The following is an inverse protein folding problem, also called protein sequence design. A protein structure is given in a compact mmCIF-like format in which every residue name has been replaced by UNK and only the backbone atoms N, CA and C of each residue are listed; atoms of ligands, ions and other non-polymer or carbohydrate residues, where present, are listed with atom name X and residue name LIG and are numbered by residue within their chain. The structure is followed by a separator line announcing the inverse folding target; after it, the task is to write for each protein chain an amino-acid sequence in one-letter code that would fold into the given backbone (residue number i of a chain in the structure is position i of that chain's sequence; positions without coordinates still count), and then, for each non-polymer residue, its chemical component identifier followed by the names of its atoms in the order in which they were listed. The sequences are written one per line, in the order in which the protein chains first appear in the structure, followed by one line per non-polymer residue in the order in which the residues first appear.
data_IF_360488182534
#
_entry.id   IF_360488182534
#
_cell.length_a   1.000
_cell.length_b   1.000
_cell.length_c   1.000
_cell.angle_alpha   90.00
_cell.angle_beta   90.00
_cell.angle_gamma   90.00
#
_symmetry.space_group_name_H-M   'P 1'
#
loop_
_entity.id
_entity.type
_entity.pdbx_description
1 polymer ?
#
# COMPACT_ATOMS: atom_id res chain seq x y z
N UNK A 1 7.38 64.12 47.28
CA UNK A 1 7.02 62.39 47.18
C UNK A 1 5.96 62.14 45.56
N UNK A 2 6.91 61.35 44.80
CA UNK A 2 6.29 61.10 43.96
C UNK A 2 7.45 60.23 42.83
N UNK A 3 7.10 58.67 42.37
CA UNK A 3 8.66 58.11 42.46
C UNK A 3 7.91 57.76 41.45
N UNK A 4 8.98 58.16 40.65
CA UNK A 4 9.24 57.53 38.68
C UNK A 4 10.06 56.44 39.00
N UNK A 5 9.50 55.61 39.27
CA UNK A 5 9.81 53.59 38.74
C UNK A 5 10.14 53.08 37.38
N UNK A 6 11.62 53.28 36.97
CA UNK A 6 11.67 52.72 35.78
C UNK A 6 12.08 51.33 35.67
N UNK A 7 10.76 50.46 34.83
CA UNK A 7 10.57 49.18 35.05
C UNK A 7 11.80 48.84 33.56
N UNK A 8 12.84 48.05 34.09
CA UNK A 8 13.83 47.49 33.04
C UNK A 8 13.25 45.94 32.99
N UNK A 9 12.55 45.54 31.90
CA UNK A 9 12.25 44.41 31.52
C UNK A 9 13.26 43.56 31.33
N UNK A 10 14.28 42.73 32.08
CA UNK A 10 15.49 41.99 31.24
C UNK A 10 14.12 40.67 30.72
N UNK A 11 14.16 40.49 29.67
CA UNK A 11 13.78 38.85 29.08
C UNK A 11 14.80 37.90 29.26
N UNK A 12 14.38 37.44 29.89
CA UNK A 12 15.41 36.11 29.82
C UNK A 12 14.53 34.79 28.90
N UNK A 13 15.37 34.90 27.95
CA UNK A 13 14.84 33.88 27.00
C UNK A 13 15.86 32.33 27.54
N UNK A 14 14.79 31.55 28.54
CA UNK A 14 14.93 30.56 28.35
C UNK A 14 14.92 29.55 26.77
N UNK A 15 15.79 29.74 26.64
CA UNK A 15 15.99 28.32 25.54
C UNK A 15 15.31 26.94 25.93
N UNK A 16 14.01 26.93 25.97
CA UNK A 16 13.75 24.91 26.15
C UNK A 16 14.25 24.66 25.14
N UNK A 17 15.45 24.27 25.29
CA UNK A 17 16.08 22.85 24.47
C UNK A 17 15.02 21.88 24.70
N UNK A 18 14.07 21.94 23.44
CA UNK A 18 12.94 21.10 23.53
C UNK A 18 13.89 19.30 23.21
N UNK A 19 14.07 18.21 24.01
CA UNK A 19 14.94 17.46 24.06
C UNK A 19 13.99 16.68 23.29
N UNK A 20 14.29 16.48 21.75
CA UNK A 20 14.39 15.28 20.75
C UNK A 20 13.46 13.95 21.23
N UNK A 21 12.37 13.46 21.75
CA UNK A 21 11.55 12.29 22.68
C UNK A 21 11.98 11.21 21.49
N UNK A 22 13.08 10.38 21.41
CA UNK A 22 13.44 9.43 20.63
C UNK A 22 12.60 8.06 21.24
N UNK A 23 11.66 7.55 20.04
CA UNK A 23 11.28 6.70 21.22
C UNK A 23 11.20 5.24 20.37
N UNK A 24 11.30 3.95 21.42
CA UNK A 24 11.38 2.50 20.64
C UNK A 24 10.08 2.20 20.46
N UNK A 25 9.55 1.97 19.37
CA UNK A 25 8.14 1.16 19.35
C UNK A 25 8.54 -0.36 18.85
N UNK A 26 7.70 -0.80 19.79
CA UNK A 26 7.91 -2.47 19.16
C UNK A 26 6.88 -2.54 18.13
N UNK A 27 7.10 -3.20 16.97
CA UNK A 27 6.59 -3.93 15.84
C UNK A 27 6.16 -5.12 15.88
N UNK A 28 6.82 -6.15 16.15
CA UNK A 28 6.87 -7.26 16.38
C UNK A 28 7.62 -8.25 16.92
N UNK A 29 7.38 -9.76 17.69
CA UNK A 29 8.46 -10.22 17.84
C UNK A 29 10.10 -9.81 17.38
N UNK A 30 11.13 -9.49 18.18
CA UNK A 30 12.32 -9.36 17.62
C UNK A 30 12.58 -8.14 17.21
N UNK A 31 11.66 -7.56 16.89
CA UNK A 31 11.86 -6.22 15.82
C UNK A 31 11.10 -4.82 16.39
N UNK A 32 11.79 -3.89 16.55
CA UNK A 32 11.80 -2.93 17.36
C UNK A 32 12.21 -1.64 16.23
N UNK A 33 11.60 -0.38 16.43
CA UNK A 33 11.64 0.92 15.40
C UNK A 33 11.78 1.75 16.57
N UNK A 34 13.05 2.16 16.21
CA UNK A 34 14.04 3.61 16.79
C UNK A 34 13.21 4.94 16.10
N UNK A 35 12.03 5.38 16.62
CA UNK A 35 11.25 6.86 15.96
C UNK A 35 12.25 8.00 15.82
N UNK A 36 12.85 8.71 15.03
CA UNK A 36 13.21 9.86 14.59
C UNK A 36 12.21 10.94 14.60
N UNK A 37 12.66 11.60 14.97
CA UNK A 37 12.25 13.54 14.92
C UNK A 37 13.29 14.06 14.25
N UNK A 38 13.52 14.81 13.08
CA UNK A 38 13.99 15.80 12.29
C UNK A 38 15.38 14.92 11.39
N UNK A 39 16.30 15.70 11.43
CA UNK A 39 17.57 14.76 10.69
C UNK A 39 18.29 13.54 11.04
N UNK A 40 17.81 12.60 10.96
CA UNK A 40 18.76 11.36 11.41
C UNK A 40 20.16 11.37 11.01
N UNK A 41 20.47 12.04 9.95
CA UNK A 41 22.00 11.57 9.84
C UNK A 41 22.90 12.51 10.57
N UNK A 42 22.35 13.16 11.46
CA UNK A 42 23.00 14.39 12.32
C UNK A 42 23.00 13.53 14.11
N UNK A 43 21.63 12.84 13.64
CA UNK A 43 21.64 12.29 15.27
C UNK A 43 22.32 11.10 15.86
N UNK A 44 22.30 11.15 16.80
CA UNK A 44 22.90 10.32 17.30
C UNK A 44 22.54 9.51 18.84
N UNK A 45 21.45 8.56 18.48
CA UNK A 45 20.73 7.76 19.80
C UNK A 45 20.76 7.11 20.49
N UNK A 46 21.01 6.65 21.88
CA UNK A 46 20.82 5.77 22.81
C UNK A 46 19.80 4.93 23.04
N UNK A 47 20.00 3.37 22.18
CA UNK A 47 18.98 2.60 22.72
C UNK A 47 19.97 1.62 24.13
N UNK A 48 19.10 1.56 24.90
CA UNK A 48 18.90 -0.30 25.39
C UNK A 48 18.30 -1.31 25.53
N UNK A 49 19.10 -2.27 24.68
CA UNK A 49 18.36 -3.56 24.45
C UNK A 49 18.83 -4.67 25.94
N UNK A 50 18.10 -5.49 26.03
CA UNK A 50 17.85 -6.22 26.69
C UNK A 50 18.04 -7.71 26.20
N UNK A 51 18.76 -8.62 26.77
CA UNK A 51 18.83 -10.31 25.62
C UNK A 51 17.36 -10.66 26.47
N UNK A 52 17.23 -10.63 27.28
CA UNK A 52 16.04 -11.01 27.92
C UNK A 52 15.92 -11.43 29.16
N UNK A 53 14.93 -11.27 30.30
CA UNK A 53 14.61 -11.65 31.53
C UNK A 53 14.83 -13.13 32.02
N UNK A 54 15.04 -13.64 31.44
CA UNK A 54 15.32 -15.33 31.76
C UNK A 54 17.13 -15.35 31.99
N UNK A 55 17.92 -14.44 31.73
CA UNK A 55 19.27 -13.75 31.74
C UNK A 55 20.01 -13.05 32.09
N UNK A 56 19.00 -12.48 33.36
CA UNK A 56 19.86 -11.56 34.20
C UNK A 56 21.47 -11.70 34.59
N UNK A 57 21.63 -12.73 35.37
CA UNK A 57 22.88 -13.24 35.93
C UNK A 57 23.79 -14.07 34.95
N UNK A 58 23.49 -14.23 33.43
CA UNK A 58 24.58 -15.19 32.70
C UNK A 58 25.14 -14.07 31.89
N UNK A 59 26.42 -14.75 31.98
CA UNK A 59 27.81 -13.79 31.38
C UNK A 59 27.00 -14.02 29.71
N UNK A 60 26.31 -12.42 28.76
CA UNK A 60 26.24 -12.34 27.93
C UNK A 60 27.21 -11.63 26.89
N UNK A 61 27.40 -12.16 25.59
CA UNK A 61 28.34 -11.60 24.44
C UNK A 61 27.38 -11.26 23.53
N UNK A 62 27.53 -9.58 22.98
CA UNK A 62 26.80 -9.02 22.12
C UNK A 62 27.50 -8.68 20.93
N UNK A 63 26.78 -8.80 19.79
CA UNK A 63 27.35 -8.89 18.18
C UNK A 63 25.97 -8.18 17.46
N UNK A 64 26.65 -6.93 16.95
CA UNK A 64 26.10 -6.41 15.61
C UNK A 64 26.28 -6.29 14.41
N UNK A 65 25.50 -7.20 13.69
CA UNK A 65 25.36 -7.08 12.25
C UNK A 65 26.88 -8.29 12.22
N UNK A 66 26.68 -9.68 13.21
CA UNK A 66 27.88 -9.99 13.33
C UNK A 66 29.27 -9.33 14.21
N UNK A 67 29.39 -8.46 13.91
CA UNK A 67 30.64 -8.07 14.99
C UNK A 67 30.31 -7.85 16.27
N UNK A 68 31.41 -8.37 16.89
CA UNK A 68 31.47 -8.47 18.22
C UNK A 68 31.55 -6.61 19.05
N UNK A 69 30.56 -6.87 19.99
CA UNK A 69 30.30 -5.26 20.59
C UNK A 69 31.05 -5.72 21.87
N UNK A 70 31.91 -5.20 22.66
CA UNK A 70 33.24 -5.21 23.95
C UNK A 70 32.22 -4.62 24.64
N UNK A 71 30.50 -4.85 24.59
CA UNK A 71 29.83 -4.51 25.91
C UNK A 71 29.54 -6.36 26.11
N UNK A 72 29.34 -6.16 27.64
CA UNK A 72 28.94 -7.66 28.44
C UNK A 72 27.60 -7.11 29.22
N UNK A 73 26.88 -8.50 29.66
CA UNK A 73 25.78 -8.46 30.63
C UNK A 73 24.56 -8.90 29.57
N UNK A 74 23.15 -8.68 30.30
CA UNK A 74 22.07 -8.96 29.95
C UNK A 74 21.55 -8.10 29.03
N UNK A 75 22.20 -6.26 29.67
CA UNK A 75 21.56 -5.23 28.80
C UNK A 75 22.73 -4.41 28.60
N UNK A 76 22.53 -3.76 27.73
CA UNK A 76 23.86 -2.90 26.23
C UNK A 76 22.86 -1.94 26.30
N UNK A 77 23.78 -0.49 26.17
CA UNK A 77 22.98 0.88 25.72
C UNK A 77 24.37 0.90 24.29
N UNK A 78 23.34 1.01 23.38
CA UNK A 78 23.79 1.09 22.09
C UNK A 78 23.62 2.71 21.47
N UNK A 79 24.86 3.03 20.70
CA UNK A 79 24.35 3.92 19.68
C UNK A 79 23.82 3.68 18.53
N UNK A 80 22.84 3.99 18.13
CA UNK A 80 22.61 4.23 16.50
C UNK A 80 22.41 5.79 15.77
N UNK A 81 23.19 5.75 14.85
CA UNK A 81 23.79 6.85 14.01
C UNK A 81 23.35 6.60 12.59
N UNK A 82 22.37 7.87 12.31
CA UNK A 82 21.93 8.22 11.38
C UNK A 82 21.18 7.09 11.04
N UNK A 83 20.67 6.55 10.21
CA UNK A 83 19.82 5.44 9.53
C UNK A 83 20.40 3.71 9.32
N UNK A 84 21.53 3.74 10.71
CA UNK A 84 22.05 2.65 10.71
C UNK A 84 22.40 2.08 11.89
N UNK A 85 20.85 1.16 11.85
CA UNK A 85 20.35 0.80 12.69
C UNK A 85 21.17 -0.90 12.73
N UNK A 86 20.58 -2.10 13.28
CA UNK A 86 21.44 -3.50 13.28
C UNK A 86 20.40 -4.35 13.68
N UNK A 87 21.16 -5.40 13.31
CA UNK A 87 20.53 -6.99 13.89
C UNK A 87 21.57 -6.94 15.08
N UNK A 88 20.89 -7.12 16.62
CA UNK A 88 21.69 -6.92 17.56
C UNK A 88 21.34 -8.19 18.11
N UNK A 89 22.32 -9.66 18.37
CA UNK A 89 21.99 -10.86 18.87
C UNK A 89 23.29 -11.02 20.45
N UNK A 90 22.29 -11.73 21.14
CA UNK A 90 23.54 -11.89 22.32
C UNK A 90 23.27 -13.43 22.35
N UNK A 91 24.56 -13.93 22.65
CA UNK A 91 25.37 -14.99 22.99
C UNK A 91 25.58 -15.26 24.37
N UNK A 92 25.45 -16.35 25.04
CA UNK A 92 26.15 -17.23 25.77
C UNK A 92 28.10 -17.38 26.01
N UNK A 93 28.42 -17.43 26.88
CA UNK A 93 29.90 -17.88 27.12
C UNK A 93 30.37 -18.56 25.83
N UNK A 94 29.52 -19.85 26.26
CA UNK A 94 29.68 -20.71 24.67
C UNK A 94 29.59 -20.39 23.27
N UNK A 95 29.45 -19.13 23.28
CA UNK A 95 28.71 -18.52 22.03
C UNK A 95 27.66 -19.24 21.17
N UNK A 96 26.86 -19.91 22.37
CA UNK A 96 25.52 -20.56 21.82
C UNK A 96 24.41 -18.61 21.14
N UNK A 97 23.32 -18.65 20.28
CA UNK A 97 22.37 -17.61 20.01
C UNK A 97 21.41 -17.91 20.91
N UNK A 98 21.48 -16.84 22.21
CA UNK A 98 20.20 -17.18 23.12
C UNK A 98 19.03 -15.79 22.42
N UNK A 99 19.41 -15.08 22.26
CA UNK A 99 18.22 -13.96 21.74
C UNK A 99 18.17 -13.28 20.44
N UNK A 100 17.25 -12.09 19.85
CA UNK A 100 17.95 -11.42 18.95
C UNK A 100 16.96 -9.83 18.76
N UNK A 101 17.61 -8.90 18.36
CA UNK A 101 16.36 -7.74 18.23
C UNK A 101 16.82 -7.03 16.88
N UNK A 102 16.36 -6.88 15.71
CA UNK A 102 16.16 -5.94 14.92
C UNK A 102 15.69 -4.61 14.96
N UNK A 103 16.55 -3.52 15.29
CA UNK A 103 16.80 -2.16 15.53
C UNK A 103 16.78 -1.77 14.36
N UNK A 104 15.31 -1.11 13.78
CA UNK A 104 15.27 -0.63 12.33
C UNK A 104 15.09 1.01 13.14
N UNK A 105 15.65 2.01 11.81
CA UNK A 105 15.34 3.72 12.11
C UNK A 105 13.88 3.94 11.58
N UNK A 106 12.88 4.83 11.54
CA UNK A 106 11.81 4.97 11.25
C UNK A 106 11.88 6.72 11.43
N UNK A 107 12.26 7.70 10.49
CA UNK A 107 12.62 9.15 10.28
C UNK A 107 10.74 9.12 10.09
N UNK A 108 10.49 10.30 10.76
CA UNK A 108 9.29 10.55 11.20
C UNK A 108 9.02 11.69 9.84
N UNK A 109 9.66 12.90 9.90
CA UNK A 109 10.22 13.86 8.92
C UNK A 109 10.11 13.76 7.56
N UNK A 110 10.69 12.97 7.32
CA UNK A 110 11.75 12.42 5.68
C UNK A 110 10.96 11.84 4.99
N UNK A 111 11.01 12.27 3.39
CA UNK A 111 9.97 12.02 2.22
C UNK A 111 10.57 9.96 2.45
N UNK A 112 9.27 9.79 2.34
CA UNK A 112 8.94 8.31 1.59
C UNK A 112 9.93 8.05 0.55
N UNK A 113 10.34 6.69 0.39
CA UNK A 113 11.57 6.47 -0.49
C UNK A 113 11.87 5.06 -0.78
N UNK A 114 11.15 4.36 -0.15
CA UNK A 114 11.08 2.79 -0.56
C UNK A 114 10.23 2.64 -1.70
N UNK A 115 9.28 3.21 -1.49
CA UNK A 115 7.54 2.92 -2.11
C UNK A 115 7.67 4.06 -3.72
N UNK A 116 7.26 3.73 -4.89
CA UNK A 116 6.97 4.90 -5.52
C UNK A 116 5.72 5.24 -5.65
N UNK A 117 5.16 6.36 -5.73
CA UNK A 117 3.66 6.78 -6.08
C UNK A 117 3.54 6.76 -7.17
N UNK A 118 2.30 6.25 -6.89
CA UNK A 118 1.08 6.25 -8.67
C UNK A 118 0.97 8.13 -8.67
N UNK A 119 0.27 7.87 -9.88
CA UNK A 119 -0.33 9.15 -10.39
C UNK A 119 -1.00 9.85 -9.77
N UNK A 120 -1.68 9.43 -8.84
CA UNK A 120 -2.97 9.94 -7.91
C UNK A 120 -1.55 10.43 -6.16
N UNK A 121 -1.18 10.40 -6.45
CA UNK A 121 0.08 10.44 -5.21
C UNK A 121 0.07 9.48 -4.12
N UNK A 122 -0.53 8.03 -4.60
CA UNK A 122 -0.57 6.99 -3.57
C UNK A 122 0.31 5.86 -3.61
N UNK A 123 0.86 5.36 -2.97
CA UNK A 123 1.97 4.62 -2.11
C UNK A 123 1.32 3.03 -2.47
N UNK A 124 0.31 2.89 -2.32
CA UNK A 124 -0.41 1.48 -2.02
C UNK A 124 -1.52 1.66 -2.85
N UNK A 125 -2.04 1.07 -3.51
CA UNK A 125 -3.14 1.07 -4.58
C UNK A 125 -4.05 -0.11 -4.11
N UNK A 126 -5.17 -0.01 -4.02
CA UNK A 126 -6.24 -1.31 -3.37
C UNK A 126 -7.37 -1.67 -4.53
N UNK A 127 -7.71 -3.04 -4.70
CA UNK A 127 -8.42 -3.10 -6.05
C UNK A 127 -9.78 -4.32 -5.35
N UNK A 128 -10.71 -4.29 -5.79
CA UNK A 128 -12.06 -5.32 -4.94
C UNK A 128 -12.59 -5.04 -6.99
N UNK A 129 -12.56 -6.75 -7.04
CA UNK A 129 -13.74 -7.38 -8.29
C UNK A 129 -15.03 -6.99 -8.09
N UNK A 130 -15.29 -6.58 -6.61
CA UNK A 130 -16.91 -7.52 -6.48
C UNK A 130 -16.75 -6.46 -4.92
N UNK A 131 -18.43 -6.27 -4.28
CA UNK A 131 -18.65 -5.95 -2.96
C UNK A 131 -18.52 -7.34 -2.40
N UNK A 132 -18.38 -8.80 -2.42
CA UNK A 132 -17.97 -9.48 -1.76
C UNK A 132 -17.02 -9.88 -0.38
N UNK A 133 -16.10 -8.56 -0.88
CA UNK A 133 -14.85 -8.09 0.10
C UNK A 133 -13.69 -8.36 0.01
N UNK A 134 -13.21 -9.90 -0.73
CA UNK A 134 -11.91 -10.06 -1.26
C UNK A 134 -11.45 -8.80 -2.00
N UNK A 135 -10.64 -8.35 -1.90
CA UNK A 135 -9.44 -7.17 -2.28
C UNK A 135 -8.72 -7.40 -2.22
N UNK A 136 -7.51 -6.43 -2.84
CA UNK A 136 -5.99 -7.05 -3.53
C UNK A 136 -5.44 -5.58 -3.09
N UNK A 137 -4.25 -5.46 -2.53
CA UNK A 137 -3.71 -4.13 -2.55
C UNK A 137 -2.19 -4.66 -3.06
N UNK A 138 -2.10 -3.43 -3.67
CA UNK A 138 -0.35 -3.82 -4.30
C UNK A 138 0.43 -2.10 -4.37
N UNK A 139 2.01 -2.65 -4.00
CA UNK A 139 2.66 -1.32 -4.55
C UNK A 139 3.88 -1.36 -5.38
N UNK A 140 4.80 -0.62 -5.53
CA UNK A 140 5.66 -0.33 -6.12
C UNK A 140 6.95 -0.03 -5.87
N UNK A 141 8.04 -0.97 -5.69
CA UNK A 141 9.38 -0.78 -5.26
C UNK A 141 10.01 0.35 -5.75
N UNK A 142 10.84 1.24 -5.11
CA UNK A 142 11.69 2.03 -5.92
C UNK A 142 12.85 1.58 -6.82
N UNK A 143 13.15 1.13 -7.52
CA UNK A 143 14.25 0.18 -8.42
C UNK A 143 15.16 0.41 -8.21
N UNK A 144 16.20 1.51 -7.07
CA UNK A 144 17.07 1.98 -6.66
C UNK A 144 16.82 1.36 -5.07
N UNK A 145 15.99 2.03 -3.98
CA UNK A 145 15.69 1.39 -3.13
C UNK A 145 14.70 0.33 -2.95
N UNK A 146 14.91 -0.39 -3.26
CA UNK A 146 14.05 -2.09 -3.05
C UNK A 146 13.73 -2.05 -1.86
N UNK A 147 12.69 -3.13 -1.40
CA UNK A 147 12.61 -3.29 -0.14
C UNK A 147 12.18 -4.74 0.46
N UNK A 148 12.11 -5.29 1.68
CA UNK A 148 11.17 -5.62 2.11
C UNK A 148 9.95 -5.71 2.96
N UNK A 149 8.64 -6.02 3.15
CA UNK A 149 7.77 -6.27 4.23
C UNK A 149 8.01 -6.63 4.99
N UNK A 150 8.29 -5.89 6.39
CA UNK A 150 8.53 -6.18 7.94
C UNK A 150 7.26 -6.06 8.61
N UNK A 151 6.12 -6.09 8.10
CA UNK A 151 4.85 -5.86 8.97
C UNK A 151 3.95 -5.66 8.32
N UNK A 152 2.14 -5.97 8.70
CA UNK A 152 1.60 -5.51 7.58
C UNK A 152 0.02 -5.48 8.83
N UNK A 153 -0.89 -4.82 8.59
CA UNK A 153 -1.75 -5.06 9.35
C UNK A 153 -3.59 -4.70 8.54
N UNK A 154 -4.05 -5.54 8.54
CA UNK A 154 -5.36 -4.87 7.78
C UNK A 154 -6.74 -4.89 9.09
N UNK A 155 -7.53 -3.50 8.91
CA UNK A 155 -8.55 -3.80 9.88
C UNK A 155 -9.72 -3.38 9.82
N UNK A 156 -10.89 -3.71 10.15
CA UNK A 156 -12.12 -3.36 10.14
C UNK A 156 -12.59 -3.31 11.56
N UNK A 157 -13.43 -2.37 12.09
CA UNK A 157 -13.94 -2.10 12.86
C UNK A 157 -13.33 -2.71 14.49
N UNK A 158 -12.40 -2.42 14.00
CA UNK A 158 -10.69 -2.92 15.12
C UNK A 158 -10.73 -4.41 15.50
N UNK A 159 -11.48 -5.33 14.21
CA UNK A 159 -11.26 -6.89 13.73
C UNK A 159 -10.04 -7.07 12.44
N UNK A 160 -9.28 -7.54 12.90
CA UNK A 160 -8.15 -8.16 11.54
C UNK A 160 -8.78 -9.04 10.65
N UNK A 161 -8.49 -8.47 9.30
CA UNK A 161 -8.80 -8.90 8.14
C UNK A 161 -7.48 -10.59 7.95
N UNK A 162 -8.43 -11.17 7.53
CA UNK A 162 -7.23 -11.97 6.87
C UNK A 162 -6.33 -11.54 5.67
N UNK A 163 -5.17 -11.40 5.47
CA UNK A 163 -4.62 -11.09 4.42
C UNK A 163 -3.09 -12.07 4.25
N UNK A 164 -2.57 -12.24 3.27
CA UNK A 164 -1.46 -13.07 2.63
C UNK A 164 -0.65 -11.89 2.09
N UNK A 165 0.50 -12.10 2.27
CA UNK A 165 1.43 -11.37 1.11
C UNK A 165 1.86 -12.47 0.16
N UNK A 166 1.83 -11.91 -0.96
CA UNK A 166 2.48 -12.28 -2.50
C UNK A 166 3.61 -12.55 -2.62
N UNK A 167 3.40 -13.65 -3.75
CA UNK A 167 5.25 -14.42 -3.44
C UNK A 167 6.27 -13.35 -4.22
N UNK A 168 6.07 -12.47 -4.59
CA UNK A 168 6.41 -11.46 -5.28
C UNK A 168 6.99 -10.41 -4.05
N UNK A 169 6.33 -10.39 -3.12
CA UNK A 169 6.23 -9.00 -1.84
C UNK A 169 5.91 -8.02 -2.36
N UNK A 170 4.77 -7.66 -3.35
CA UNK A 170 4.88 -6.28 -3.70
C UNK A 170 2.98 -6.44 -3.60
N UNK A 171 2.27 -7.19 -2.95
CA UNK A 171 0.85 -7.13 -3.08
C UNK A 171 0.51 -7.79 -1.95
N UNK A 172 -0.36 -7.83 -1.05
CA UNK A 172 -1.11 -8.16 -0.35
C UNK A 172 -3.01 -9.15 -0.92
N UNK A 173 -2.95 -9.89 -0.94
CA UNK A 173 -4.41 -10.31 -0.96
C UNK A 173 -5.44 -10.96 0.39
N UNK A 174 -6.38 -10.03 0.64
CA UNK A 174 -6.88 -10.31 1.32
C UNK A 174 -8.66 -11.16 1.36
N UNK A 175 -9.23 -11.39 2.42
CA UNK A 175 -10.54 -12.10 2.54
C UNK A 175 -11.47 -11.49 3.76
N UNK A 176 -12.31 -10.49 3.43
CA UNK A 176 -12.90 -10.15 3.95
C UNK A 176 -14.49 -10.38 3.82
N UNK A 177 -14.94 -11.51 4.38
CA UNK A 177 -16.22 -12.06 3.75
C UNK A 177 -17.26 -11.29 4.78
N UNK A 178 -17.81 -10.35 3.70
CA UNK A 178 -19.16 -9.53 3.65
C UNK A 178 -20.23 -9.79 2.92
N UNK A 179 -21.44 -9.08 3.32
CA UNK A 179 -22.55 -8.93 3.38
C UNK A 179 -22.58 -8.27 1.78
N UNK A 180 -22.60 -8.54 0.32
CA UNK A 180 -22.35 -7.29 -0.26
C UNK A 180 -23.75 -6.51 -0.74
N UNK A 181 -24.62 -6.70 -0.13
CA UNK A 181 -25.81 -5.83 -0.17
C UNK A 181 -25.77 -4.91 1.05
N UNK A 182 -25.11 -4.98 2.40
CA UNK A 182 -24.96 -4.25 3.24
C UNK A 182 -23.95 -3.23 2.93
N UNK A 183 -24.70 -1.42 3.44
CA UNK A 183 -24.21 -0.48 3.63
C UNK A 183 -22.91 -0.19 4.12
N UNK A 184 -21.71 0.18 3.82
CA UNK A 184 -20.37 0.01 4.66
C UNK A 184 -19.95 1.52 5.24
N UNK A 185 -20.74 0.70 6.71
CA UNK A 185 -19.94 2.01 7.98
C UNK A 185 -19.28 2.15 8.34
N UNK A 186 -17.82 1.38 8.07
CA UNK A 186 -16.39 1.94 8.70
C UNK A 186 -15.71 1.66 7.51
N UNK A 187 -14.44 2.13 7.28
CA UNK A 187 -13.54 2.09 6.45
C UNK A 187 -12.19 0.78 6.78
N UNK A 188 -12.20 0.19 6.22
CA UNK A 188 -10.57 -0.63 6.02
C UNK A 188 -9.26 0.01 6.24
N UNK A 189 -8.77 -0.53 7.26
CA UNK A 189 -7.53 0.31 7.66
C UNK A 189 -6.23 -0.44 7.76
N UNK A 190 -5.50 -0.13 6.03
CA UNK A 190 -3.97 -1.01 6.15
C UNK A 190 -3.14 -0.17 6.49
N UNK A 191 -2.38 -1.07 7.52
CA UNK A 191 -1.08 -0.37 7.68
C UNK A 191 0.29 -1.49 7.07
N UNK A 192 1.01 -0.86 6.43
CA UNK A 192 1.94 -1.21 5.69
C UNK A 192 3.43 -1.05 6.52
N UNK A 193 4.48 -1.69 6.64
CA UNK A 193 5.37 -1.15 6.63
C UNK A 193 7.28 -2.44 6.35
N UNK A 194 7.41 -1.21 5.46
CA UNK A 194 8.79 -1.97 4.74
C UNK A 194 9.93 -0.91 4.86
N UNK A 195 10.87 -1.91 4.74
CA UNK A 195 12.34 -1.29 5.27
C UNK A 195 13.12 -1.54 3.94
N UNK A 196 14.24 -0.58 3.68
CA UNK A 196 15.35 -0.95 2.62
C UNK A 196 16.92 -0.89 4.18
N UNK A 197 17.57 -2.06 4.20
CA UNK A 197 18.73 -1.79 4.81
C UNK A 197 17.36 -1.46 6.41
N UNK A 198 18.32 -0.68 7.28
CA UNK A 198 17.42 -0.41 8.47
C UNK A 198 16.77 0.67 8.13
N UNK A 199 16.52 1.46 7.33
CA UNK A 199 15.73 2.44 7.30
C UNK A 199 14.02 1.96 7.00
N UNK A 200 13.12 2.24 8.05
CA UNK A 200 11.89 1.95 7.90
C UNK A 200 10.65 2.72 7.37
N UNK A 201 9.74 2.61 6.75
CA UNK A 201 8.75 3.52 5.91
C UNK A 201 7.24 3.00 6.14
N UNK A 202 6.38 3.64 7.06
CA UNK A 202 5.19 2.91 7.35
C UNK A 202 4.20 3.94 6.30
N UNK A 203 3.40 3.10 5.28
CA UNK A 203 2.38 3.24 4.46
C UNK A 203 0.86 2.90 5.64
N UNK A 204 0.24 3.78 5.55
CA UNK A 204 -1.07 3.23 6.02
C UNK A 204 -2.51 3.92 4.60
N UNK A 205 -3.56 3.17 4.75
CA UNK A 205 -4.31 3.25 3.59
C UNK A 205 -5.99 3.20 4.47
N UNK A 206 -6.75 3.89 4.35
CA UNK A 206 -7.64 3.88 4.82
C UNK A 206 -8.67 3.89 3.26
N UNK A 207 -9.86 3.06 3.50
CA UNK A 207 -10.83 2.94 2.09
C UNK A 207 -11.90 2.15 2.19
N UNK A 208 -13.35 2.51 1.29
CA UNK A 208 -14.49 1.27 1.59
C UNK A 208 -13.63 0.42 0.12
N UNK A 209 -14.74 -0.68 -0.02
CA UNK A 209 -14.98 -1.50 -0.93
C UNK A 209 -15.71 -1.20 -1.85
N UNK A 210 -16.41 -0.14 -2.02
CA UNK A 210 -16.95 0.54 -3.23
C UNK A 210 -16.09 2.09 -3.47
N UNK A 211 -14.90 2.25 -2.99
CA UNK A 211 -14.28 3.24 -3.67
C UNK A 211 -13.17 2.49 -4.50
N UNK A 212 -12.72 1.17 -4.21
CA UNK A 212 -11.85 0.27 -4.86
C UNK A 212 -12.10 -0.66 -5.94
N UNK A 213 -14.01 -0.66 -5.84
CA UNK A 213 -14.42 -1.56 -7.02
C UNK A 213 -13.64 -0.97 -8.21
N UNK A 214 -13.40 -2.38 -8.96
CA UNK A 214 -13.08 -2.63 -10.47
C UNK A 214 -13.57 -3.61 -10.84
N UNK A 215 -14.62 -3.65 -11.78
CA UNK A 215 -15.05 -4.95 -12.30
C UNK A 215 -14.15 -5.79 -12.75
N UNK A 216 -14.22 -7.00 -13.42
CA UNK A 216 -13.72 -7.61 -14.17
C UNK A 216 -13.68 -6.87 -15.36
N UNK A 217 -12.82 -7.30 -16.47
CA UNK A 217 -12.82 -7.49 -17.86
C UNK A 217 -14.51 -7.94 -18.34
N UNK A 218 -15.20 -7.41 -19.58
CA UNK A 218 -16.24 -8.29 -19.94
C UNK A 218 -15.87 -9.54 -21.09
N UNK A 219 -16.79 -10.32 -21.17
CA UNK A 219 -16.57 -11.43 -22.19
C UNK A 219 -18.08 -11.19 -23.33
N UNK A 220 -17.20 -10.82 -24.47
CA UNK A 220 -17.76 -11.16 -25.92
C UNK A 220 -17.94 -12.20 -26.58
N UNK A 221 -19.42 -12.48 -26.10
CA UNK A 221 -19.83 -14.03 -26.63
C UNK A 221 -20.64 -13.60 -27.79
N UNK A 222 -20.90 -12.78 -28.41
CA UNK A 222 -21.42 -12.84 -30.05
C UNK A 222 -20.50 -11.82 -30.79
N UNK A 223 -20.31 -12.00 -32.32
CA UNK A 223 -19.70 -10.78 -32.48
C UNK A 223 -19.87 -11.34 -34.09
N UNK A 224 -21.37 -11.19 -34.59
CA UNK A 224 -22.08 -11.57 -35.82
C UNK A 224 -22.65 -10.20 -36.81
N UNK A 225 -22.31 -9.88 -37.91
CA UNK A 225 -22.92 -9.12 -38.88
C UNK A 225 -22.91 -7.56 -37.97
N UNK A 226 -21.67 -7.43 -37.39
CA UNK A 226 -21.58 -5.90 -36.90
C UNK A 226 -22.34 -6.07 -35.60
N UNK A 227 -23.25 -7.23 -34.74
CA UNK A 227 -24.28 -7.27 -33.72
C UNK A 227 -23.17 -7.89 -32.61
N UNK A 228 -23.06 -6.71 -31.74
CA UNK A 228 -21.92 -7.41 -30.48
C UNK A 228 -22.85 -7.84 -29.34
N UNK A 229 -22.74 -8.76 -28.40
CA UNK A 229 -23.05 -9.54 -26.78
C UNK A 229 -22.27 -9.55 -26.26
N UNK A 230 -22.48 -9.11 -25.19
CA UNK A 230 -21.06 -9.62 -24.14
C UNK A 230 -22.09 -10.30 -22.63
N UNK A 231 -21.50 -10.44 -21.96
CA UNK A 231 -22.09 -11.05 -20.43
C UNK A 231 -21.29 -9.90 -19.34
N UNK A 232 -22.16 -10.33 -18.58
CA UNK A 232 -21.60 -9.35 -16.63
C UNK A 232 -21.00 -10.05 -16.69
N UNK A 233 -19.40 -9.76 -16.04
CA UNK A 233 -18.40 -10.78 -15.37
C UNK A 233 -18.76 -11.77 -14.25
N UNK A 234 -18.67 -13.08 -14.56
CA UNK A 234 -19.01 -14.20 -13.86
C UNK A 234 -18.36 -13.79 -12.23
N UNK A 235 -17.55 -12.83 -11.84
CA UNK A 235 -17.19 -12.35 -10.63
C UNK A 235 -17.75 -11.37 -9.96
N UNK A 236 -18.61 -10.96 -10.55
CA UNK A 236 -19.34 -9.62 -10.40
C UNK A 236 -20.59 -10.12 -9.84
N UNK A 237 -21.18 -9.32 -8.99
CA UNK A 237 -22.42 -9.48 -7.63
C UNK A 237 -23.64 -9.74 -8.48
N UNK A 238 -24.06 -10.71 -7.67
CA UNK A 238 -25.82 -11.08 -8.45
C UNK A 238 -26.81 -10.81 -7.12
N UNK A 239 -28.10 -10.35 -6.84
CA UNK A 239 -28.70 -9.57 -8.46
C UNK A 239 -28.29 -9.02 -9.33
N UNK A 240 -27.91 -8.86 -10.77
CA UNK A 240 -27.44 -7.53 -11.51
C UNK A 240 -28.53 -6.41 -11.58
N UNK A 241 -30.06 -7.03 -10.92
CA UNK A 241 -30.77 -5.59 -10.44
C UNK A 241 -30.19 -4.84 -9.88
N UNK A 242 -29.79 -5.44 -8.61
CA UNK A 242 -29.06 -4.79 -7.11
C UNK A 242 -27.38 -3.97 -7.52
N UNK A 243 -27.00 -5.14 -8.46
CA UNK A 243 -25.85 -4.64 -8.61
C UNK A 243 -25.77 -4.14 -10.74
N UNK A 244 -26.16 -3.05 -10.85
CA UNK A 244 -26.16 -2.43 -11.93
C UNK A 244 -24.83 -2.11 -12.70
N UNK A 245 -24.15 -3.02 -13.53
CA UNK A 245 -23.26 -2.29 -14.89
C UNK A 245 -23.37 -1.58 -15.48
N UNK A 246 -22.69 -0.27 -15.68
CA UNK A 246 -22.97 0.29 -17.39
C UNK A 246 -21.87 -0.17 -17.75
N UNK A 247 -21.85 0.37 -19.33
CA UNK A 247 -20.91 0.01 -20.58
C UNK A 247 -20.77 1.28 -21.09
N UNK A 248 -19.12 1.20 -21.52
CA UNK A 248 -18.52 2.65 -22.47
C UNK A 248 -18.25 1.23 -23.47
N UNK A 249 -18.87 1.76 -24.49
CA UNK A 249 -18.37 1.02 -26.04
C UNK A 249 -17.69 2.14 -26.66
N UNK A 250 -16.51 1.55 -27.81
CA UNK A 250 -16.09 2.68 -28.55
C UNK A 250 -15.58 1.69 -29.98
N UNK A 251 -15.74 2.20 -30.95
CA UNK A 251 -14.71 1.93 -32.13
C UNK A 251 -14.13 2.46 -32.80
N UNK A 252 -12.90 1.49 -32.83
CA UNK A 252 -11.46 2.11 -33.04
C UNK A 252 -11.25 1.55 -34.69
N UNK A 253 -9.81 2.61 -35.41
CA UNK A 253 -9.71 1.84 -36.49
C UNK A 253 -9.30 -0.02 -36.38
N UNK A 254 -8.95 -0.73 -37.03
CA UNK A 254 -8.21 -1.45 -36.76
C UNK A 254 -6.38 -1.83 -36.39
N UNK A 255 -6.50 -0.76 -37.06
CA UNK A 255 -4.57 -0.48 -37.11
C UNK A 255 -4.41 0.08 -35.41
N UNK A 256 -5.73 0.62 -34.30
CA UNK A 256 -5.49 0.77 -33.47
C UNK A 256 -5.71 -0.29 -31.89
N UNK A 257 -5.25 0.30 -30.97
CA UNK A 257 -5.86 -1.09 -29.49
C UNK A 257 -6.98 0.08 -28.91
N UNK A 258 -7.91 -0.53 -27.76
CA UNK A 258 -8.53 0.27 -26.98
C UNK A 258 -7.83 0.99 -26.64
N UNK A 259 -6.89 0.70 -26.24
CA UNK A 259 -6.15 1.57 -25.22
C UNK A 259 -5.43 3.04 -25.09
N UNK A 260 -5.58 3.08 -27.12
CA UNK A 260 -4.76 4.38 -27.92
C UNK A 260 -6.07 5.52 -27.48
N UNK A 261 -5.16 6.75 -26.75
CA UNK A 261 -5.79 8.18 -26.47
C UNK A 261 -5.21 9.38 -27.70
N UNK A 262 -4.51 8.38 -28.71
CA UNK A 262 -3.49 9.57 -29.73
C UNK A 262 -4.49 11.04 -30.06
N UNK A 263 -5.97 10.53 -30.68
CA UNK A 263 -6.74 11.17 -31.23
C UNK A 263 -8.22 11.67 -30.49
N UNK A 264 -8.68 12.69 -30.65
CA UNK A 264 -9.67 13.04 -30.11
C UNK A 264 -11.30 12.11 -29.71
N UNK A 265 -10.90 12.29 -28.59
CA UNK A 265 -11.87 10.74 -28.04
C UNK A 265 -12.77 10.36 -29.19
N UNK A 266 -13.08 9.16 -29.68
CA UNK A 266 -13.44 8.32 -30.24
C UNK A 266 -15.20 8.33 -29.61
N UNK A 267 -16.13 8.81 -30.22
CA UNK A 267 -17.58 9.11 -29.95
C UNK A 267 -17.69 7.71 -28.75
N UNK A 268 -17.62 8.12 -27.54
CA UNK A 268 -17.72 6.95 -26.65
C UNK A 268 -19.01 7.09 -25.95
N UNK A 269 -19.91 5.45 -26.67
CA UNK A 269 -20.99 5.57 -25.79
C UNK A 269 -21.49 4.58 -24.42
N UNK A 270 -22.04 5.62 -23.99
CA UNK A 270 -22.46 4.56 -22.66
C UNK A 270 -23.72 3.66 -22.87
N UNK A 271 -23.46 2.54 -22.49
CA UNK A 271 -25.19 1.61 -22.13
C UNK A 271 -25.28 1.10 -21.41
N UNK A 272 -26.66 0.94 -20.97
CA UNK A 272 -27.32 0.09 -19.75
C UNK A 272 -27.31 -1.50 -20.06
N UNK A 273 -27.30 -1.64 -21.48
CA UNK A 273 -27.86 -3.18 -22.32
C UNK A 273 -26.54 -3.73 -22.64
N UNK A 274 -26.50 -4.54 -22.42
CA UNK A 274 -25.21 -5.89 -22.64
C UNK A 274 -25.36 -6.43 -24.40
N UNK A 275 -25.68 -5.16 -25.22
CA UNK A 275 -25.68 -5.54 -27.15
C UNK A 275 -25.37 -4.11 -27.59
N UNK A 276 -24.55 -3.98 -28.77
CA UNK A 276 -24.47 -2.99 -29.45
C UNK A 276 -24.58 -3.58 -30.93
N UNK A 277 -25.07 -2.58 -32.10
CA UNK A 277 -24.88 -2.87 -33.17
C UNK A 277 -24.24 -1.61 -34.00
N UNK A 278 -22.91 -2.27 -34.69
CA UNK A 278 -21.72 -1.24 -35.18
C UNK A 278 -22.69 -0.79 -36.58
N UNK A 279 -23.02 0.36 -37.33
CA UNK A 279 -23.00 1.17 -38.13
C UNK A 279 -22.15 1.23 -39.36
N UNK A 280 -20.77 0.49 -38.89
CA UNK A 280 -19.94 0.65 -40.21
C UNK A 280 -19.31 -0.53 -41.33
N UNK A 281 -18.82 0.71 -42.07
CA UNK A 281 -18.54 -0.95 -43.46
C UNK A 281 -17.24 -1.15 -43.32
N UNK A 282 -16.32 -0.62 -43.02
CA UNK A 282 -14.71 -0.54 -42.43
C UNK A 282 -14.21 -1.54 -41.92
N UNK A 283 -13.03 -2.05 -41.69
CA UNK A 283 -12.77 -3.08 -40.95
C UNK A 283 -11.95 -2.25 -39.60
N UNK A 284 -12.50 -2.92 -38.12
CA UNK A 284 -12.41 -1.71 -36.97
C UNK A 284 -11.88 -2.75 -35.88
N UNK A 285 -11.60 -2.23 -34.51
CA UNK A 285 -11.70 -3.38 -33.69
C UNK A 285 -12.81 -2.36 -32.74
N UNK A 286 -13.88 -3.22 -32.34
CA UNK A 286 -14.86 -3.21 -31.25
C UNK A 286 -14.11 -3.12 -29.90
N UNK A 287 -14.85 -2.15 -29.23
CA UNK A 287 -14.25 -1.63 -27.67
C UNK A 287 -15.08 -1.83 -26.85
N UNK A 288 -15.09 -2.64 -25.55
CA UNK A 288 -15.99 -2.55 -24.69
C UNK A 288 -15.40 -2.79 -23.04
N UNK A 289 -16.01 -2.05 -22.27
CA UNK A 289 -15.59 -2.12 -20.58
C UNK A 289 -17.05 -1.92 -19.78
N UNK A 290 -16.74 -2.20 -18.35
CA UNK A 290 -17.61 -1.75 -17.83
C UNK A 290 -17.31 -0.90 -16.09
N UNK A 291 -18.41 -0.22 -15.66
CA UNK A 291 -18.20 0.27 -14.28
C UNK A 291 -19.35 0.11 -14.06
N UNK A 292 -19.15 0.10 -12.41
CA UNK A 292 -20.51 0.26 -11.42
C UNK A 292 -20.90 1.31 -11.76
N UNK A 293 -22.58 1.21 -11.81
CA UNK A 293 -23.11 2.48 -11.95
C UNK A 293 -22.85 3.83 -10.92
N UNK A 294 -22.93 3.10 -9.32
CA UNK A 294 -23.35 3.76 -8.27
C UNK A 294 -21.76 4.66 -8.09
N UNK A 295 -21.34 3.90 -8.27
CA UNK A 295 -19.47 4.81 -7.88
C UNK A 295 -19.58 5.56 -8.95
N UNK A 296 -19.21 4.89 -10.09
CA UNK A 296 -18.87 5.42 -11.22
C UNK A 296 -17.28 6.43 -11.37
N UNK A 297 -16.97 4.91 -10.56
CA UNK A 297 -14.85 5.78 -10.51
C UNK A 297 -14.33 4.99 -10.81
N UNK A 298 -14.17 3.39 -11.58
CA UNK A 298 -13.11 2.81 -11.74
C UNK A 298 -13.59 1.74 -12.86
N UNK A 299 -13.51 2.10 -14.45
CA UNK A 299 -13.43 1.81 -15.36
C UNK A 299 -12.62 -0.09 -15.14
N UNK A 300 -13.39 -1.13 -15.30
CA UNK A 300 -12.50 -2.68 -16.10
C UNK A 300 -11.78 -2.38 -17.72
N UNK A 301 -10.63 -3.07 -17.57
CA UNK A 301 -9.85 -3.30 -18.65
C UNK A 301 -10.77 -3.32 -20.03
N UNK A 302 -10.57 -3.20 -20.73
CA UNK A 302 -11.13 -3.31 -22.46
C UNK A 302 -10.87 -4.75 -22.90
N UNK A 303 -12.54 -4.46 -23.15
CA UNK A 303 -12.21 -6.04 -24.03
C UNK A 303 -12.49 -6.10 -25.60
N UNK A 304 -12.08 -6.43 -26.57
CA UNK A 304 -11.86 -6.36 -28.44
C UNK A 304 -12.18 -7.33 -28.75
N UNK A 305 -13.13 -6.89 -30.19
CA UNK A 305 -12.73 -7.94 -31.05
C UNK A 305 -12.50 -6.92 -32.75
N UNK A 306 -11.88 -7.52 -33.14
CA UNK A 306 -11.19 -7.12 -34.92
C UNK A 306 -12.19 -7.73 -35.59
N UNK A 307 -12.97 -6.92 -36.12
CA UNK A 307 -14.02 -6.55 -36.79
C UNK A 307 -13.21 -6.83 -38.88
N UNK A 308 -13.05 -7.63 -39.52
CA UNK A 308 -12.64 -7.36 -40.26
C UNK A 308 -14.01 -7.64 -41.74
N UNK A 309 -13.65 -6.80 -42.35
CA UNK A 309 -14.68 -6.50 -43.62
C UNK A 309 -14.62 -7.99 -44.19
N UNK A 310 -15.55 -9.21 -44.84
CA UNK A 310 -15.62 -10.44 -45.38
C UNK A 310 -15.29 -9.73 -46.64
N UNK A 311 -14.51 -9.96 -47.87
CA UNK A 311 -14.69 -9.77 -49.13
C UNK A 311 -15.67 -10.78 -49.63
N UNK A 312 -17.27 -10.12 -49.71
CA UNK A 312 -17.93 -11.14 -50.58
C UNK A 312 -16.89 -11.49 -51.82
N UNK A 313 -16.65 -13.24 -52.67
CA UNK A 313 -16.27 -13.06 -53.59
C UNK A 313 -17.33 -12.75 -54.64
#
# INVERSE_FOLDING_TARGET
MKMNLIYVFVLHLMLLHVGESSTLRFIKPNVVALEVNGNPMEQKTLVELSCGDQYEDAEIHWRKNQHNIPAKGNSIKVSIEAMLGGNFTCHSASGELLNHTLVLVSPLDFEKAILLQNENEEFVTCMARNYSGPFHCSWKWDPVRNGIVVFFRVLRNSSDINCSLDEDNAALTCENMQCPFSEEVTRINLTLLVRNQYRLEEHQRAFFIHDIIKPEKVDIIKAENNEFEWEVPKSWNRPCTFFPLRYEVKVVSHRKDCDDSSHDHPDSLYLNETRYKVSNKKSYTFCVRAQDTFTNKVWSDWSQHKARRKNIP
#
